data_IF_735794676994
#
_entry.id   IF_735794676994
#
_cell.length_a   1.000
_cell.length_b   1.000
_cell.length_c   1.000
_cell.angle_alpha   90.00
_cell.angle_beta   90.00
_cell.angle_gamma   90.00
#
_symmetry.space_group_name_H-M   'P 1'
#
loop_
_entity.id
_entity.type
_entity.pdbx_description
1 polymer ?
#
# COMPACT_ATOMS: atom_id res chain seq x y z
N UNK A 1 -7.08 16.95 33.49
CA UNK A 1 -6.87 17.34 31.84
C UNK A 1 -7.37 15.74 31.24
N UNK A 2 -8.14 15.25 30.20
CA UNK A 2 -8.09 14.06 29.59
C UNK A 2 -7.05 14.41 28.64
N UNK A 3 -6.55 13.06 28.28
CA UNK A 3 -5.83 12.66 27.38
C UNK A 3 -6.68 12.70 26.30
N UNK A 4 -6.84 13.73 25.24
CA UNK A 4 -7.03 14.30 23.88
C UNK A 4 -6.42 12.88 23.21
N UNK A 5 -7.34 11.59 22.93
CA UNK A 5 -6.98 11.15 22.08
C UNK A 5 -6.73 11.74 20.60
N UNK A 6 -5.51 11.77 19.91
CA UNK A 6 -5.65 12.62 18.56
C UNK A 6 -4.53 11.58 17.40
N UNK A 7 -5.21 11.23 16.36
CA UNK A 7 -4.32 10.51 15.28
C UNK A 7 -3.65 11.50 14.37
N UNK A 8 -2.56 11.11 14.15
CA UNK A 8 -2.03 11.97 12.66
C UNK A 8 -1.83 10.84 11.39
N UNK A 9 -2.33 10.93 10.87
CA UNK A 9 -2.40 10.34 9.00
C UNK A 9 -1.24 10.73 8.40
N UNK A 10 -0.60 10.54 7.90
CA UNK A 10 0.84 10.41 6.98
C UNK A 10 0.04 10.34 5.85
N UNK A 11 -0.47 11.49 4.66
CA UNK A 11 -0.91 11.36 3.53
C UNK A 11 0.28 10.54 2.63
N UNK A 12 0.09 9.67 1.71
CA UNK A 12 1.01 9.24 0.58
C UNK A 12 0.04 10.21 -0.78
N UNK A 13 1.38 10.50 -1.29
CA UNK A 13 0.77 11.18 -2.56
C UNK A 13 1.87 11.58 -3.41
N UNK A 14 1.80 12.05 -4.81
CA UNK A 14 2.39 12.22 -5.88
C UNK A 14 2.30 13.87 -6.29
N UNK A 15 2.27 14.31 -5.06
CA UNK A 15 2.09 15.68 -4.80
C UNK A 15 1.25 16.49 -5.98
N UNK A 16 0.26 15.06 -6.72
CA UNK A 16 -0.63 15.89 -6.99
C UNK A 16 -1.90 15.44 -6.85
N UNK A 17 -1.83 14.09 -6.54
CA UNK A 17 -3.19 13.27 -6.05
C UNK A 17 -2.57 12.58 -4.86
N UNK A 18 -3.94 12.85 -4.19
CA UNK A 18 -3.45 11.29 -3.24
C UNK A 18 -4.23 9.96 -3.20
N UNK A 19 -3.20 9.13 -2.92
CA UNK A 19 -3.17 7.91 -2.99
C UNK A 19 -4.46 7.31 -2.27
N UNK A 20 -4.82 6.24 -2.61
CA UNK A 20 -6.27 5.21 -2.06
C UNK A 20 -5.83 4.86 -0.72
N UNK A 21 -4.18 4.46 -0.45
CA UNK A 21 -4.05 4.12 0.71
C UNK A 21 -3.65 5.06 1.60
N UNK A 22 -4.19 6.18 1.24
CA UNK A 22 -4.62 7.15 2.97
C UNK A 22 -5.94 6.87 2.97
N UNK A 23 -6.86 6.94 2.26
CA UNK A 23 -8.18 6.58 2.46
C UNK A 23 -8.55 5.50 3.25
N UNK A 24 -8.05 4.23 3.07
CA UNK A 24 -7.58 3.37 4.11
C UNK A 24 -6.88 3.14 5.52
N UNK A 25 -5.82 4.34 5.15
CA UNK A 25 -5.17 4.35 6.51
C UNK A 25 -6.07 5.20 7.45
N UNK A 26 -7.32 6.04 6.80
CA UNK A 26 -7.88 6.87 7.55
C UNK A 26 -8.59 6.01 8.50
N UNK A 27 -9.14 5.03 7.81
CA UNK A 27 -10.56 4.04 7.91
C UNK A 27 -9.74 3.40 9.50
N UNK A 28 -8.64 2.82 9.06
CA UNK A 28 -8.07 2.71 10.81
C UNK A 28 -7.86 3.32 12.18
N UNK A 29 -7.37 4.78 11.41
CA UNK A 29 -7.68 5.75 12.10
C UNK A 29 -8.84 6.30 12.96
N UNK A 30 -10.25 6.02 12.19
CA UNK A 30 -11.65 6.33 12.34
C UNK A 30 -11.56 5.33 13.78
N UNK A 31 -11.22 3.92 13.22
CA UNK A 31 -11.56 2.64 14.22
C UNK A 31 -11.01 3.24 15.70
N UNK A 32 -9.53 3.87 15.44
CA UNK A 32 -8.80 4.10 16.74
C UNK A 32 -9.67 4.70 17.51
N UNK A 33 -10.20 5.42 17.09
CA UNK A 33 -11.45 6.58 17.53
C UNK A 33 -10.51 8.15 17.87
N UNK A 34 -11.23 8.86 18.70
CA UNK A 34 -10.77 10.38 18.57
C UNK A 34 -10.71 11.22 18.10
N UNK A 35 -9.62 12.70 17.56
CA UNK A 35 -9.36 13.47 16.46
C UNK A 35 -8.51 13.09 15.70
N UNK A 36 -9.08 13.21 13.99
CA UNK A 36 -8.01 12.41 13.19
C UNK A 36 -7.37 13.82 12.19
N UNK A 37 -6.62 14.05 12.48
CA UNK A 37 -5.95 15.11 11.33
C UNK A 37 -5.21 14.40 9.99
N UNK A 38 -4.49 15.27 9.14
CA UNK A 38 -3.42 14.18 7.83
C UNK A 38 -2.68 15.43 8.00
N UNK A 39 -1.30 15.06 8.11
CA UNK A 39 -0.29 15.42 7.52
C UNK A 39 0.39 15.10 5.50
N UNK A 40 0.17 16.70 5.01
CA UNK A 40 0.95 16.00 3.82
C UNK A 40 1.86 16.98 3.66
N UNK A 41 3.16 16.36 3.09
CA UNK A 41 4.04 17.21 2.83
C UNK A 41 4.85 16.45 1.50
N UNK A 42 4.90 17.39 0.92
CA UNK A 42 5.16 17.91 -0.42
C UNK A 42 6.02 19.26 -1.08
N UNK A 43 5.85 18.95 -2.31
CA UNK A 43 6.31 20.53 -3.19
C UNK A 43 5.06 20.42 -4.26
N UNK A 44 4.19 21.99 -4.21
CA UNK A 44 3.39 22.44 -4.92
C UNK A 44 2.14 21.58 -4.69
N UNK A 45 1.85 20.83 -3.60
CA UNK A 45 0.79 19.69 -3.19
C UNK A 45 -0.37 20.39 -2.48
N UNK A 46 -0.59 21.90 -2.91
CA UNK A 46 -1.79 22.55 -2.32
C UNK A 46 -3.57 21.15 -2.47
N UNK A 47 -3.02 21.13 -3.99
CA UNK A 47 -4.29 20.22 -4.44
C UNK A 47 -4.84 18.96 -3.53
N UNK A 48 -3.24 18.21 -3.20
CA UNK A 48 -3.57 17.13 -2.01
C UNK A 48 -3.70 17.67 -0.83
N UNK A 49 -3.60 18.76 -0.44
CA UNK A 49 -4.05 19.16 0.38
C UNK A 49 -5.87 19.33 1.03
N UNK A 50 -6.12 20.35 -0.26
CA UNK A 50 -7.88 20.19 -0.55
C UNK A 50 -8.21 19.09 -0.82
N UNK A 51 -8.08 17.93 -1.38
CA UNK A 51 -8.47 16.51 -1.51
C UNK A 51 -8.28 15.96 0.14
N UNK A 52 -7.96 16.25 0.66
CA UNK A 52 -7.57 15.78 1.68
C UNK A 52 -8.44 16.32 2.79
N UNK A 53 -8.75 17.51 2.54
CA UNK A 53 -9.81 18.14 3.53
C UNK A 53 -11.41 18.28 3.01
N UNK A 54 -11.37 17.77 2.50
CA UNK A 54 -12.90 17.33 2.03
C UNK A 54 -13.20 16.02 2.12
N UNK A 55 -11.89 15.10 2.45
CA UNK A 55 -12.63 13.66 3.35
C UNK A 55 -13.07 13.94 4.35
N UNK A 56 -14.10 13.00 4.82
CA UNK A 56 -15.02 13.00 6.15
C UNK A 56 -14.39 12.17 6.91
N UNK A 57 -14.55 13.10 7.88
CA UNK A 57 -14.15 12.59 9.37
C UNK A 57 -12.45 13.44 9.87
N UNK A 58 -12.43 14.07 8.84
CA UNK A 58 -10.87 14.62 8.88
C UNK A 58 -11.38 16.17 9.55
N UNK A 59 -10.96 15.95 10.88
CA UNK A 59 -10.77 17.42 11.49
C UNK A 59 -9.70 18.08 11.04
N UNK A 60 -8.55 18.44 10.77
CA UNK A 60 -7.51 19.06 9.95
C UNK A 60 -6.46 18.46 9.15
N UNK A 61 -6.40 19.28 8.46
CA UNK A 61 -5.06 19.16 7.07
C UNK A 61 -3.77 20.05 7.72
N UNK A 62 -2.46 19.17 8.00
CA UNK A 62 -1.07 20.18 8.36
C UNK A 62 -0.68 20.18 6.74
N UNK A 63 -0.05 21.10 6.88
CA UNK A 63 0.06 21.55 5.05
C UNK A 63 1.90 21.91 5.33
N UNK A 64 2.32 20.83 4.71
CA UNK A 64 4.36 21.43 4.63
C UNK A 64 4.57 21.31 3.04
N UNK A 65 4.08 22.53 2.47
CA UNK A 65 4.49 22.52 1.23
C UNK A 65 5.71 23.47 0.77
N UNK A 66 6.66 22.67 0.96
CA UNK A 66 7.85 23.15 0.46
C UNK A 66 8.96 22.61 -0.74
N UNK A 67 9.84 23.12 -1.09
CA UNK A 67 10.92 22.25 -2.17
C UNK A 67 11.66 20.93 -1.39
N UNK A 68 11.79 21.45 -0.04
CA UNK A 68 12.59 20.07 1.24
C UNK A 68 11.31 19.02 0.44
N UNK A 69 10.88 18.69 0.98
CA UNK A 69 9.51 17.76 0.69
C UNK A 69 9.56 16.93 -0.82
N UNK A 70 9.71 17.46 -2.19
CA UNK A 70 9.19 17.62 -3.44
C UNK A 70 9.27 15.52 -3.47
N UNK A 71 10.40 15.24 -2.64
CA UNK A 71 10.45 13.32 -3.58
C UNK A 71 10.30 12.89 -2.09
N UNK A 72 9.64 13.51 -1.14
CA UNK A 72 9.70 12.59 0.44
C UNK A 72 10.20 11.84 0.98
N UNK A 73 12.06 12.11 1.08
CA UNK A 73 12.89 11.35 1.28
C UNK A 73 12.32 11.13 2.93
N UNK A 74 12.41 9.97 3.67
CA UNK A 74 12.68 9.89 4.90
C UNK A 74 13.08 10.42 5.86
N UNK A 75 14.01 11.22 5.60
CA UNK A 75 15.35 11.72 7.09
C UNK A 75 14.67 12.80 6.96
N UNK A 76 14.29 13.93 5.83
CA UNK A 76 13.16 15.12 5.96
C UNK A 76 11.99 14.97 6.49
N UNK A 77 11.15 13.88 5.82
CA UNK A 77 10.00 13.66 6.04
C UNK A 77 9.58 13.33 7.79
N UNK A 78 11.06 12.07 8.32
CA UNK A 78 10.70 11.71 9.88
C UNK A 78 11.05 12.62 10.54
N UNK A 79 11.53 13.74 10.11
CA UNK A 79 12.04 15.06 11.39
C UNK A 79 10.76 15.86 11.42
N UNK A 80 10.27 15.98 10.17
CA UNK A 80 9.02 17.38 10.32
C UNK A 80 8.11 16.37 11.06
N UNK A 81 7.56 14.99 10.67
CA UNK A 81 6.58 14.30 11.41
C UNK A 81 7.02 14.69 12.88
N UNK A 82 7.98 14.09 13.32
CA UNK A 82 8.52 14.47 14.60
C UNK A 82 8.25 16.09 15.60
N UNK A 83 8.71 16.98 14.35
CA UNK A 83 8.56 18.14 15.03
C UNK A 83 7.08 18.50 15.86
N UNK A 84 6.17 17.64 15.12
CA UNK A 84 4.56 17.53 15.23
C UNK A 84 3.93 16.73 16.68
N UNK A 85 4.94 16.16 16.34
CA UNK A 85 4.51 14.46 16.97
C UNK A 85 4.11 14.09 18.68
N UNK A 86 4.14 15.59 19.16
CA UNK A 86 3.80 15.93 20.83
C UNK A 86 2.57 16.06 20.95
N UNK A 87 1.73 16.40 20.16
CA UNK A 87 0.39 16.59 19.83
C UNK A 87 -0.60 15.36 19.13
N UNK A 88 0.14 14.25 19.25
CA UNK A 88 -0.83 13.03 18.60
C UNK A 88 -0.27 11.76 19.69
N UNK A 89 -1.22 10.84 20.35
CA UNK A 89 -1.01 8.94 20.66
C UNK A 89 -0.83 8.53 20.10
N UNK A 90 -1.23 9.07 18.61
CA UNK A 90 -1.27 7.73 17.47
C UNK A 90 -0.71 8.31 15.96
N UNK A 91 0.39 7.90 15.31
CA UNK A 91 1.01 8.20 13.78
C UNK A 91 0.86 7.27 13.01
N UNK A 92 -0.39 7.36 12.15
CA UNK A 92 -0.25 6.05 11.26
C UNK A 92 0.05 6.77 9.49
N UNK A 93 -0.05 5.79 8.73
CA UNK A 93 0.92 5.50 7.55
C UNK A 93 0.36 4.48 6.69
N UNK A 94 0.34 4.59 5.44
CA UNK A 94 -0.21 3.38 4.61
C UNK A 94 1.47 1.84 4.92
N UNK A 95 0.88 0.70 4.87
CA UNK A 95 2.00 0.14 4.99
C UNK A 95 2.61 -0.36 3.20
N UNK A 96 2.83 0.91 2.69
CA UNK A 96 3.53 0.61 1.47
C UNK A 96 4.75 0.87 1.27
N UNK A 97 5.11 0.98 0.38
CA UNK A 97 7.10 0.92 0.67
C UNK A 97 7.37 2.97 1.10
N UNK A 98 6.49 3.63 1.21
CA UNK A 98 6.51 5.32 1.96
C UNK A 98 6.68 5.15 2.84
N UNK A 99 5.62 4.28 3.61
CA UNK A 99 5.21 4.04 4.81
C UNK A 99 6.40 3.13 5.78
N UNK A 100 6.68 2.43 5.07
CA UNK A 100 7.42 1.76 5.40
C UNK A 100 9.39 1.86 5.32
N UNK A 101 9.37 3.06 4.78
CA UNK A 101 10.44 3.54 4.78
C UNK A 101 10.39 4.94 5.59
N UNK A 102 9.57 5.88 5.70
CA UNK A 102 9.06 7.11 7.15
C UNK A 102 9.63 6.03 8.18
N UNK A 103 8.59 5.72 8.53
CA UNK A 103 7.50 5.38 9.98
C UNK A 103 9.07 3.94 10.55
N UNK A 104 9.70 3.71 10.32
CA UNK A 104 10.30 2.75 11.12
C UNK A 104 11.76 4.03 11.74
N UNK A 105 11.74 4.62 10.66
CA UNK A 105 13.24 6.28 11.44
C UNK A 105 12.39 7.06 12.07
N UNK A 106 11.04 7.27 12.25
CA UNK A 106 10.09 7.97 12.87
C UNK A 106 10.06 7.27 14.64
N UNK A 107 9.94 6.13 14.42
CA UNK A 107 9.53 5.40 15.71
C UNK A 107 11.43 5.26 16.64
N UNK A 108 12.43 4.99 15.93
CA UNK A 108 13.49 5.60 16.04
C UNK A 108 14.01 6.76 16.72
N UNK A 109 13.56 7.88 16.12
CA UNK A 109 13.77 9.44 16.66
C UNK A 109 12.75 9.52 18.02
N UNK A 110 11.73 8.24 17.93
CA UNK A 110 10.59 8.78 19.25
C UNK A 110 11.29 7.59 20.27
N UNK A 111 12.05 6.97 20.06
CA UNK A 111 12.35 5.96 21.11
C UNK A 111 10.98 4.80 21.16
N UNK A 112 10.05 4.71 20.75
CA UNK A 112 9.04 4.01 20.31
C UNK A 112 8.81 2.69 19.67
N UNK A 113 8.27 2.06 20.24
CA UNK A 113 7.99 0.63 18.75
C UNK A 113 7.16 0.96 17.70
N UNK A 114 7.78 0.55 16.65
CA UNK A 114 6.58 0.25 15.39
C UNK A 114 5.81 -0.89 15.33
N UNK A 115 4.57 -0.65 15.44
CA UNK A 115 3.52 -1.48 14.69
C UNK A 115 3.00 -1.80 13.39
N UNK A 116 3.67 -2.69 12.82
CA UNK A 116 3.65 -2.65 11.49
C UNK A 116 2.62 -3.59 10.81
N UNK A 117 2.01 -2.98 10.22
CA UNK A 117 1.08 -4.17 8.97
C UNK A 117 -0.28 -3.99 9.85
N UNK A 118 -0.92 -3.52 10.38
CA UNK A 118 -2.41 -3.70 11.04
C UNK A 118 -3.20 -4.36 10.38
N UNK A 119 -3.91 -5.15 10.57
CA UNK A 119 -5.31 -5.51 9.82
C UNK A 119 -6.16 -5.44 10.38
N UNK A 120 -6.33 -4.86 11.62
CA UNK A 120 -7.28 -5.03 12.74
C UNK A 120 -7.46 -4.34 13.81
N UNK A 121 -8.15 -3.19 14.19
CA UNK A 121 -7.79 -2.44 15.36
C UNK A 121 -8.65 -2.81 16.53
N UNK A 122 -8.30 -3.45 17.85
CA UNK A 122 -9.04 -4.04 19.00
C UNK A 122 -9.31 -2.86 19.65
N UNK A 123 -8.72 -2.18 20.20
CA UNK A 123 -8.63 -0.94 20.60
C UNK A 123 -7.65 0.16 20.52
N UNK A 124 -7.76 0.90 21.31
CA UNK A 124 -6.76 2.64 21.19
C UNK A 124 -5.12 1.77 21.15
N UNK A 125 -4.90 0.81 21.93
CA UNK A 125 -3.56 0.61 21.95
C UNK A 125 -3.00 -1.01 21.50
N UNK A 126 -4.45 -1.70 21.31
CA UNK A 126 -4.45 -3.15 20.71
C UNK A 126 -4.77 -3.94 19.60
N UNK A 127 -3.82 -3.95 18.18
CA UNK A 127 -3.68 -4.37 17.00
C UNK A 127 -3.70 -5.42 16.65
N UNK A 128 -4.04 -6.13 15.74
CA UNK A 128 -3.73 -7.51 14.92
C UNK A 128 -2.80 -7.27 13.87
N UNK A 129 -1.98 -7.75 13.29
CA UNK A 129 -0.68 -8.11 12.35
C UNK A 129 -0.40 -9.55 11.85
N UNK A 130 -0.24 -9.19 10.77
CA UNK A 130 0.06 -10.75 10.21
C UNK A 130 1.80 -10.97 10.74
N UNK A 131 1.93 -12.43 11.01
CA UNK A 131 3.35 -12.06 11.58
C UNK A 131 3.77 -14.09 10.79
N UNK A 132 5.37 -14.11 10.37
CA UNK A 132 5.51 -15.28 9.49
C UNK A 132 4.72 -15.62 8.11
N UNK A 133 4.60 -14.23 7.58
CA UNK A 133 4.89 -14.09 6.39
C UNK A 133 3.02 -14.35 5.95
N UNK A 134 2.34 -13.94 7.14
CA UNK A 134 0.50 -13.54 7.28
C UNK A 134 0.26 -15.18 7.60
N UNK A 135 1.26 -16.54 8.00
CA UNK A 135 0.69 -17.60 8.40
C UNK A 135 0.16 -17.70 10.03
N UNK A 136 0.45 -16.91 10.53
CA UNK A 136 -0.30 -16.48 11.79
C UNK A 136 -0.82 -15.04 11.89
N UNK A 137 -1.94 -14.84 12.83
CA UNK A 137 -1.77 -13.32 13.52
C UNK A 137 -1.59 -13.04 14.76
N UNK A 138 -0.84 -12.35 14.81
CA UNK A 138 -0.46 -11.92 16.39
C UNK A 138 -1.61 -10.58 16.64
N UNK A 139 -2.03 -10.58 17.72
CA UNK A 139 -2.62 -9.65 18.53
C UNK A 139 -1.43 -9.26 19.60
N UNK A 140 -1.46 -7.55 19.34
CA UNK A 140 0.14 -6.86 19.98
C UNK A 140 -0.77 -5.53 20.55
N UNK A 141 0.11 -5.33 21.75
CA UNK A 141 -0.44 -4.38 22.45
C UNK A 141 0.51 -3.61 22.62
N UNK A 142 0.64 -1.63 22.52
CA UNK A 142 2.06 -0.87 23.09
C UNK A 142 1.50 -0.42 24.41
N UNK A 143 2.39 -0.29 25.01
CA UNK A 143 2.44 0.75 26.18
C UNK A 143 3.06 1.79 25.60
N UNK A 144 3.57 2.24 24.74
CA UNK A 144 4.32 3.34 24.25
C UNK A 144 3.22 4.92 24.48
N UNK A 145 4.07 5.59 24.96
CA UNK A 145 3.14 6.85 24.96
C UNK A 145 2.26 7.48 23.54
N UNK A 146 3.38 7.10 22.11
CA UNK A 146 2.79 7.45 21.05
C UNK A 146 3.68 5.92 20.16
N UNK A 147 1.79 5.90 19.56
CA UNK A 147 2.19 4.58 18.98
C UNK A 147 2.29 4.80 17.51
N UNK A 148 3.50 4.62 16.79
CA UNK A 148 3.83 4.56 15.40
C UNK A 148 3.68 3.47 14.64
N UNK A 149 2.33 3.03 13.67
CA UNK A 149 1.38 2.41 13.01
C UNK A 149 1.62 2.26 11.70
N UNK A 150 1.89 1.30 10.70
CA UNK A 150 2.20 1.26 9.27
C UNK A 150 0.56 0.46 9.19
N UNK A 151 -0.49 0.65 8.40
CA UNK A 151 -1.70 -0.03 8.05
C UNK A 151 -1.53 -0.59 6.91
N UNK A 152 -2.44 -1.83 6.67
CA UNK A 152 -2.24 -2.99 5.49
C UNK A 152 -3.63 -2.06 4.85
N UNK A 153 -3.47 -1.74 4.13
CA UNK A 153 -4.24 -0.82 3.11
C UNK A 153 -5.67 -1.71 2.83
N UNK A 154 -5.26 -3.26 2.26
CA UNK A 154 -6.16 -4.16 2.00
C UNK A 154 -7.05 -4.73 3.03
N UNK A 155 -7.09 -4.56 4.40
CA UNK A 155 -7.63 -4.87 5.50
C UNK A 155 -8.73 -3.82 5.83
N UNK A 156 -8.63 -2.77 5.01
CA UNK A 156 -9.88 -1.70 5.77
C UNK A 156 -10.68 -1.11 4.48
N UNK A 157 -11.28 -0.94 5.04
CA UNK A 157 -12.37 -0.37 3.49
C UNK A 157 -12.12 1.33 3.81
N UNK A 158 -11.89 1.53 2.33
CA UNK A 158 -11.85 3.42 1.86
C UNK A 158 -12.55 3.75 2.62
N UNK A 159 -12.57 5.23 3.54
CA UNK A 159 -13.47 5.76 3.84
C UNK A 159 -13.63 7.05 2.06
N UNK A 160 -15.11 7.66 2.50
CA UNK A 160 -15.47 8.52 1.44
C UNK A 160 -14.48 9.95 1.02
N UNK A 161 -13.61 9.49 -0.06
CA UNK A 161 -12.88 11.02 -0.42
C UNK A 161 -14.07 12.33 -0.51
N UNK A 162 -14.81 12.36 0.12
CA UNK A 162 -16.23 13.57 -0.26
C UNK A 162 -17.10 14.09 1.35
N UNK A 163 -17.31 14.54 2.02
CA UNK A 163 -18.26 15.15 2.30
C UNK A 163 -17.99 16.39 4.18
N UNK A 164 -16.77 16.28 3.94
CA UNK A 164 -15.59 17.00 4.53
C UNK A 164 -15.20 18.39 4.09
N UNK A 165 -14.93 19.11 5.15
CA UNK A 165 -14.34 20.43 5.06
C UNK A 165 -13.56 21.33 6.49
N UNK A 166 -12.12 19.67 6.36
CA UNK A 166 -11.12 20.49 7.16
C UNK A 166 -10.70 21.46 6.97
N UNK A 167 -10.13 22.72 8.02
CA UNK A 167 -9.41 23.46 8.30
C UNK A 167 -7.71 23.02 7.97
N UNK A 168 -7.14 23.42 6.42
CA UNK A 168 -5.71 23.56 6.41
C UNK A 168 -4.67 24.27 6.75
N UNK A 169 -3.59 23.92 8.20
CA UNK A 169 -3.04 24.95 8.64
C UNK A 169 -1.67 24.60 8.27
N UNK A 170 -0.82 25.80 7.38
CA UNK A 170 0.33 25.88 7.35
C UNK A 170 1.56 25.43 8.27
N UNK A 171 2.62 24.21 7.92
CA UNK A 171 3.61 24.15 8.95
C UNK A 171 5.20 24.45 7.93
N UNK A 172 5.91 24.87 8.88
CA UNK A 172 6.98 25.32 8.24
C UNK A 172 8.03 23.64 8.67
N UNK A 173 9.06 24.28 7.21
CA UNK A 173 10.04 22.74 7.33
C UNK A 173 10.48 22.84 8.53
N UNK A 174 11.06 21.77 8.86
CA UNK A 174 11.59 21.35 9.96
C UNK A 174 12.80 20.61 9.70
N UNK A 175 13.94 20.70 10.27
CA UNK A 175 15.25 20.14 10.14
C UNK A 175 15.41 19.15 8.85
N UNK A 176 15.56 19.87 8.47
CA UNK A 176 15.40 19.44 6.73
C UNK A 176 16.76 18.63 7.01
N UNK A 177 17.13 17.23 6.84
CA UNK A 177 18.45 16.58 6.27
C UNK A 177 18.59 16.49 5.11
N UNK A 178 19.89 16.55 5.07
CA UNK A 178 21.17 16.29 4.30
C UNK A 178 21.88 15.29 3.97
N UNK A 179 21.31 14.05 4.71
CA UNK A 179 22.35 12.60 4.22
C UNK A 179 21.59 12.15 3.27
N UNK A 180 20.84 12.23 2.66
CA UNK A 180 20.24 11.73 1.48
C UNK A 180 20.11 12.66 0.51
N UNK A 181 19.90 12.46 -0.81
CA UNK A 181 19.90 13.40 -2.07
C UNK A 181 18.62 12.17 -2.92
N UNK A 182 17.62 13.04 -3.37
CA UNK A 182 17.22 12.33 -4.66
C UNK A 182 18.25 12.82 -5.78
N UNK A 183 18.16 11.74 -6.63
CA UNK A 183 19.01 11.40 -8.17
C UNK A 183 18.44 11.19 -8.68
N UNK A 184 17.02 10.33 -8.68
CA UNK A 184 16.09 9.94 -10.22
C UNK A 184 15.36 8.87 -9.58
N UNK A 185 14.40 8.53 -10.51
CA UNK A 185 13.41 7.58 -10.52
C UNK A 185 13.20 7.55 -12.11
N UNK A 186 12.88 6.08 -12.27
CA UNK A 186 11.93 5.59 -13.47
C UNK A 186 10.86 4.96 -13.08
N UNK A 187 10.00 5.40 -13.21
CA UNK A 187 8.16 5.05 -13.21
C UNK A 187 8.17 4.51 -14.35
N UNK A 188 7.58 2.57 -14.46
CA UNK A 188 6.90 2.47 -15.99
C UNK A 188 5.54 3.34 -15.98
N UNK A 189 5.04 3.66 -17.08
CA UNK A 189 3.89 4.97 -17.14
C UNK A 189 3.06 3.42 -17.82
N UNK A 190 1.77 3.32 -17.27
CA UNK A 190 0.89 2.49 -17.97
C UNK A 190 -0.74 3.15 -18.09
N UNK A 191 -1.33 2.77 -19.04
CA UNK A 191 -2.94 3.68 -18.53
C UNK A 191 -3.51 2.61 -18.13
N UNK A 192 -3.33 1.68 -17.33
CA UNK A 192 -3.95 0.47 -16.95
C UNK A 192 -4.04 1.23 -15.24
N UNK A 193 -4.73 0.35 -14.25
CA UNK A 193 -5.31 0.50 -12.98
C UNK A 193 -3.89 0.08 -12.51
N UNK A 194 -3.71 1.05 -11.64
CA UNK A 194 -2.50 1.01 -10.37
C UNK A 194 -2.92 -0.60 -9.83
N UNK A 195 -1.74 -1.62 -9.27
CA UNK A 195 -1.71 -2.68 -8.83
C UNK A 195 -2.69 -2.73 -7.79
N UNK A 196 -2.35 -1.90 -6.68
CA UNK A 196 -2.85 -1.73 -5.25
C UNK A 196 -4.14 -1.21 -5.26
N UNK A 197 -4.73 -0.42 -6.09
CA UNK A 197 -6.27 -0.25 -6.37
C UNK A 197 -7.21 -0.65 -7.76
N UNK A 198 -6.57 -1.88 -8.33
CA UNK A 198 -7.14 -2.34 -9.36
C UNK A 198 -8.23 -3.69 -8.53
N UNK A 199 -9.28 -3.57 -9.01
CA UNK A 199 -10.60 -4.67 -8.70
C UNK A 199 -10.30 -5.82 -9.62
N UNK A 200 -9.46 -5.65 -10.59
CA UNK A 200 -8.93 -7.09 -11.50
C UNK A 200 -7.57 -7.11 -11.57
N UNK A 201 -6.76 -8.12 -10.87
CA UNK A 201 -5.67 -8.05 -11.20
C UNK A 201 -4.77 -9.25 -12.29
N UNK A 202 -4.17 -9.13 -13.18
CA UNK A 202 -4.15 -10.40 -14.13
C UNK A 202 -2.27 -10.16 -13.71
N UNK A 203 -1.58 -11.67 -13.11
CA UNK A 203 0.05 -11.56 -13.00
C UNK A 203 0.72 -12.86 -13.16
N UNK A 204 1.68 -12.38 -13.73
CA UNK A 204 2.71 -13.47 -15.03
C UNK A 204 3.69 -13.92 -13.66
N UNK A 205 3.74 -15.11 -14.15
CA UNK A 205 4.51 -16.02 -13.07
C UNK A 205 6.52 -16.17 -13.99
N UNK A 206 7.58 -16.93 -13.60
CA UNK A 206 8.26 -17.32 -13.84
C UNK A 206 8.10 -18.59 -15.60
N UNK A 207 6.73 -18.76 -15.12
CA UNK A 207 5.85 -20.00 -16.16
C UNK A 207 5.57 -19.23 -17.16
N UNK A 208 5.84 -17.67 -17.43
CA UNK A 208 5.92 -16.43 -18.79
C UNK A 208 7.16 -16.73 -19.88
N UNK A 209 7.70 -18.04 -19.41
CA UNK A 209 9.18 -17.71 -20.21
C UNK A 209 9.85 -16.47 -20.47
N UNK A 210 9.19 -15.56 -20.73
CA UNK A 210 9.88 -14.52 -21.15
C UNK A 210 9.06 -12.65 -20.96
N UNK A 211 9.60 -12.18 -20.81
CA UNK A 211 8.95 -10.36 -21.12
C UNK A 211 7.91 -10.43 -22.55
N UNK A 212 8.51 -10.60 -23.55
CA UNK A 212 8.01 -10.93 -25.02
C UNK A 212 6.36 -11.50 -24.70
N UNK A 213 5.76 -12.48 -23.66
CA UNK A 213 5.08 -13.18 -23.30
C UNK A 213 3.46 -12.84 -22.54
N UNK A 214 4.54 -11.52 -21.68
CA UNK A 214 3.50 -11.07 -20.87
C UNK A 214 2.36 -9.62 -21.61
N UNK A 215 2.02 -9.65 -23.18
CA UNK A 215 1.38 -9.50 -23.75
C UNK A 215 0.31 -9.84 -23.85
N UNK A 216 0.24 -11.84 -23.83
CA UNK A 216 -0.68 -12.48 -23.45
C UNK A 216 -1.50 -11.73 -22.48
N UNK A 217 -0.85 -11.29 -21.73
CA UNK A 217 -1.86 -11.04 -20.03
C UNK A 217 -2.26 -9.81 -20.60
N UNK A 218 -1.39 -8.84 -20.42
CA UNK A 218 -1.70 -7.55 -21.29
C UNK A 218 -3.24 -7.86 -22.24
N UNK A 219 -3.33 -8.61 -23.01
CA UNK A 219 -4.52 -8.24 -24.05
C UNK A 219 -5.53 -8.76 -23.19
N UNK A 220 -5.75 -9.75 -22.40
CA UNK A 220 -6.75 -9.81 -21.11
C UNK A 220 -6.89 -9.16 -20.14
N UNK A 221 -5.73 -8.18 -19.79
CA UNK A 221 -6.29 -6.84 -19.12
C UNK A 221 -6.95 -5.82 -19.88
N UNK A 222 -6.38 -5.37 -20.78
CA UNK A 222 -7.28 -4.23 -21.41
C UNK A 222 -8.56 -4.90 -21.85
N UNK A 223 -8.95 -6.27 -21.94
CA UNK A 223 -10.62 -6.59 -21.93
C UNK A 223 -11.33 -6.13 -20.48
N UNK A 224 -10.58 -6.93 -19.67
CA UNK A 224 -10.96 -6.79 -18.07
C UNK A 224 -11.20 -5.52 -17.45
N UNK A 225 -9.89 -4.51 -18.07
CA UNK A 225 -10.05 -3.31 -17.26
C UNK A 225 -8.93 -3.93 -16.03
N UNK A 226 -7.91 -4.96 -16.25
CA UNK A 226 -7.54 -5.35 -14.92
C UNK A 226 -6.04 -4.88 -15.17
N UNK A 227 -5.25 -4.19 -13.94
CA UNK A 227 -3.64 -4.08 -13.85
C UNK A 227 -2.91 -5.42 -13.85
N UNK A 228 -2.10 -5.52 -15.03
CA UNK A 228 -1.07 -6.40 -15.04
C UNK A 228 -0.06 -6.39 -13.41
N UNK A 229 -0.21 -7.67 -13.34
CA UNK A 229 1.24 -7.93 -11.99
C UNK A 229 2.36 -8.91 -12.64
N UNK A 230 3.40 -8.67 -11.46
CA UNK A 230 4.05 -10.14 -11.77
C UNK A 230 4.82 -10.93 -10.43
N UNK A 231 5.48 -12.13 -10.51
CA UNK A 231 6.08 -13.11 -9.28
C UNK A 231 7.17 -12.17 -9.42
N UNK A 232 8.03 -12.58 -8.13
CA UNK A 232 9.28 -11.92 -8.02
C UNK A 232 10.46 -12.14 -8.73
N UNK A 233 9.91 -13.73 -9.28
CA UNK A 233 10.75 -14.65 -10.16
C UNK A 233 10.93 -14.12 -11.38
N UNK A 234 9.91 -13.29 -12.09
CA UNK A 234 9.78 -13.01 -13.16
C UNK A 234 10.37 -11.43 -12.94
N UNK A 235 9.92 -10.88 -12.48
CA UNK A 235 10.88 -9.69 -12.06
C UNK A 235 12.54 -10.00 -11.91
N UNK A 236 13.06 -10.77 -11.52
CA UNK A 236 14.14 -10.88 -11.64
C UNK A 236 15.17 -11.73 -12.37
N UNK A 237 14.18 -12.08 -13.62
CA UNK A 237 14.40 -12.95 -14.98
C UNK A 237 14.43 -11.85 -15.51
N UNK A 238 14.01 -10.45 -15.12
CA UNK A 238 14.03 -9.04 -16.41
C UNK A 238 12.77 -9.06 -16.47
N UNK A 239 11.86 -9.92 -16.78
CA UNK A 239 10.28 -10.21 -17.71
C UNK A 239 9.44 -8.53 -18.11
N UNK A 240 9.49 -7.98 -16.53
CA UNK A 240 8.75 -6.80 -16.60
C UNK A 240 9.42 -6.19 -15.20
N UNK A 241 9.26 -4.86 -15.22
CA UNK A 241 9.52 -3.97 -14.21
C UNK A 241 9.72 -3.92 -12.68
N UNK A 242 10.39 -4.01 -11.89
CA UNK A 242 9.94 -3.97 -10.66
C UNK A 242 8.63 -3.35 -10.08
N UNK A 243 7.92 -2.47 -10.13
CA UNK A 243 6.75 -1.85 -9.94
C UNK A 243 5.57 -3.20 -10.42
N UNK A 244 5.80 -4.10 -11.29
CA UNK A 244 4.90 -5.44 -11.61
C UNK A 244 4.75 -5.74 -10.25
N UNK A 245 6.16 -6.05 -9.27
CA UNK A 245 6.21 -6.93 -8.30
C UNK A 245 4.80 -7.18 -7.17
N UNK A 246 3.95 -8.44 -7.10
CA UNK A 246 3.24 -8.80 -6.38
C UNK A 246 3.62 -9.55 -5.13
N UNK A 247 3.54 -9.75 -4.12
CA UNK A 247 4.40 -10.18 -3.07
C UNK A 247 4.68 -9.64 -1.64
N UNK A 248 5.45 -10.06 -0.89
CA UNK A 248 5.58 -10.11 0.25
C UNK A 248 6.80 -8.43 0.44
N UNK A 249 7.97 -8.32 -0.69
CA UNK A 249 8.77 -7.27 -0.78
C UNK A 249 8.29 -6.50 -1.87
N UNK A 250 7.30 -7.10 -2.42
CA UNK A 250 6.02 -5.98 -3.83
C UNK A 250 4.90 -5.10 -3.34
N UNK A 251 4.27 -5.41 -3.88
CA UNK A 251 2.84 -4.61 -3.51
C UNK A 251 1.97 -5.32 -3.24
N UNK A 252 0.98 -5.09 -1.88
CA UNK A 252 0.34 -6.28 -1.24
C UNK A 252 -1.00 -5.99 -1.93
N UNK A 253 -1.76 -6.95 -2.60
CA UNK A 253 -2.81 -6.39 -3.07
C UNK A 253 -4.50 -7.52 -3.17
N UNK A 254 -5.50 -7.09 -3.04
CA UNK A 254 -6.94 -7.55 -2.49
C UNK A 254 -7.78 -7.14 -3.52
N UNK A 255 -7.67 -7.27 -4.42
CA UNK A 255 -8.55 -7.19 -5.53
C UNK A 255 -9.99 -8.32 -5.43
N UNK A 256 -11.48 -8.05 -6.20
CA UNK A 256 -12.30 -8.52 -6.50
C UNK A 256 -11.83 -9.73 -7.06
N UNK A 257 -11.03 -9.82 -7.83
CA UNK A 257 -10.71 -10.98 -8.79
C UNK A 257 -8.80 -11.02 -9.59
N UNK A 258 -8.39 -12.52 -8.63
CA UNK A 258 -7.27 -12.17 -8.64
C UNK A 258 -6.50 -13.19 -9.78
N UNK A 259 -5.95 -13.56 -11.30
CA UNK A 259 -5.57 -14.45 -12.22
C UNK A 259 -4.13 -14.31 -11.76
N UNK A 260 -3.98 -15.67 -11.53
CA UNK A 260 -2.21 -16.02 -10.81
C UNK A 260 -1.37 -17.07 -12.57
N UNK A 261 -1.26 -16.47 -13.11
CA UNK A 261 -0.80 -17.65 -14.45
C UNK A 261 0.82 -17.84 -14.33
N UNK A 262 1.16 -19.13 -14.29
CA UNK A 262 2.20 -19.79 -14.68
C UNK A 262 3.23 -19.41 -13.30
N UNK A 263 2.55 -18.68 -12.10
CA UNK A 263 2.70 -18.74 -10.66
C UNK A 263 3.05 -20.08 -9.96
N UNK A 264 3.87 -20.35 -9.66
CA UNK A 264 4.05 -21.42 -8.49
C UNK A 264 3.11 -21.43 -7.06
N UNK A 265 3.25 -20.22 -6.74
CA UNK A 265 2.49 -20.11 -5.26
C UNK A 265 3.81 -20.14 -3.96
N UNK A 266 4.72 -19.52 -4.27
CA UNK A 266 5.70 -19.61 -3.23
C UNK A 266 5.10 -18.55 -1.97
N UNK A 267 5.43 -19.15 -0.82
CA UNK A 267 4.63 -18.12 0.39
C UNK A 267 4.97 -16.82 0.02
N UNK A 268 5.87 -16.34 -0.53
CA UNK A 268 6.32 -14.86 -0.46
C UNK A 268 5.15 -14.14 -1.54
N UNK A 269 4.92 -14.79 -2.44
CA UNK A 269 3.66 -14.26 -3.49
C UNK A 269 2.64 -14.50 -2.74
N UNK A 270 2.13 -15.47 -1.91
CA UNK A 270 0.74 -15.76 -1.71
C UNK A 270 0.67 -14.42 -0.57
N UNK A 271 1.29 -14.15 -0.03
CA UNK A 271 1.54 -13.33 1.35
C UNK A 271 1.14 -11.75 0.56
N UNK A 272 1.12 -11.70 -0.61
CA UNK A 272 0.74 -10.37 -1.31
C UNK A 272 -0.36 -10.78 -1.96
N UNK A 273 -1.21 -11.55 -2.22
CA UNK A 273 -2.56 -12.11 -3.41
C UNK A 273 -3.43 -12.46 -2.29
N UNK A 274 -3.24 -13.19 -1.36
CA UNK A 274 -4.06 -14.27 -0.76
C UNK A 274 -5.52 -14.06 -0.50
N UNK A 275 -5.16 -12.65 0.11
CA UNK A 275 -6.44 -11.86 0.26
C UNK A 275 -7.65 -10.98 -0.04
N UNK A 276 -7.60 -11.93 -1.91
CA UNK A 276 -8.66 -11.60 -2.77
C UNK A 276 -9.63 -12.30 -2.84
N UNK A 277 -10.63 -11.63 -2.99
CA UNK A 277 -11.36 -12.61 -3.38
C UNK A 277 -11.96 -13.54 -3.76
N UNK A 278 -11.63 -13.35 -5.08
CA UNK A 278 -11.85 -14.88 -5.83
C UNK A 278 -10.11 -15.02 -6.73
N UNK A 279 -9.76 -16.40 -6.32
CA UNK A 279 -8.37 -16.41 -6.96
C UNK A 279 -8.61 -17.81 -7.86
N UNK A 280 -7.96 -17.42 -9.69
CA UNK A 280 -8.15 -18.61 -10.65
C UNK A 280 -6.80 -18.33 -10.51
N UNK A 281 -6.48 -19.56 -11.03
CA UNK A 281 -4.70 -20.19 -11.07
C UNK A 281 -4.64 -20.99 -12.55
N UNK A 282 -4.05 -20.49 -13.28
CA UNK A 282 -3.31 -21.47 -14.88
C UNK A 282 -1.91 -22.13 -14.09
N UNK A 283 -1.78 -23.06 -14.78
CA UNK A 283 -0.29 -23.44 -14.21
C UNK A 283 -0.04 -24.88 -14.77
N UNK A 284 0.80 -25.37 -15.24
CA UNK A 284 0.82 -27.13 -16.18
C UNK A 284 1.43 -27.62 -15.11
N UNK A 285 1.66 -27.73 -14.16
CA UNK A 285 2.16 -28.33 -12.69
C UNK A 285 1.23 -28.84 -11.66
N UNK A 286 0.06 -29.58 -11.67
CA UNK A 286 -0.72 -29.88 -11.05
C UNK A 286 -0.45 -29.71 -9.08
N UNK A 287 0.68 -30.15 -8.88
CA UNK A 287 1.12 -30.22 -7.43
C UNK A 287 1.81 -28.42 -7.29
N UNK A 288 1.32 -27.30 -7.83
CA UNK A 288 1.85 -26.22 -7.96
C UNK A 288 1.09 -25.20 -6.18
N UNK A 289 1.61 -25.32 -5.72
CA UNK A 289 1.21 -24.64 -4.53
C UNK A 289 -0.12 -23.67 -4.50
N UNK A 290 0.15 -22.72 -5.79
CA UNK A 290 -0.94 -21.76 -5.95
C UNK A 290 -2.02 -22.30 -5.90
N UNK A 291 -2.84 -23.72 -6.89
CA UNK A 291 -4.05 -24.66 -6.45
C UNK A 291 -4.31 -24.74 -4.85
N UNK A 292 -3.62 -24.91 -4.17
CA UNK A 292 -4.27 -24.63 -2.81
C UNK A 292 -4.87 -23.70 -2.47
N UNK A 293 -4.81 -21.95 -2.74
CA UNK A 293 -5.57 -21.21 -2.28
C UNK A 293 -6.57 -20.53 -3.42
N UNK A 294 -6.22 -21.30 -4.81
CA UNK A 294 -7.10 -20.80 -5.95
C UNK A 294 -8.33 -21.13 -5.73
N UNK A 295 -9.43 -20.54 -5.62
CA UNK A 295 -11.14 -20.96 -5.74
C UNK A 295 -11.51 -21.53 -7.26
N UNK A 296 -10.92 -21.42 -8.11
CA UNK A 296 -10.59 -22.19 -9.19
C UNK A 296 -9.25 -22.25 -10.21
N UNK A 297 -9.04 -23.66 -10.77
CA UNK A 297 -7.54 -23.75 -10.79
C UNK A 297 -7.86 -24.57 -12.48
N UNK A 298 -7.21 -24.14 -13.52
CA UNK A 298 -7.25 -24.85 -14.67
C UNK A 298 -5.67 -25.47 -14.94
N UNK A 299 -5.62 -26.77 -15.20
CA UNK A 299 -3.93 -27.28 -15.32
C UNK A 299 -3.93 -27.49 -16.46
N UNK A 300 -3.22 -26.58 -17.29
CA UNK A 300 -3.29 -26.49 -18.46
C UNK A 300 -1.58 -25.98 -18.81
N UNK A 301 -1.69 -26.08 -20.20
CA UNK A 301 -0.53 -24.84 -20.84
C UNK A 301 -1.27 -23.60 -21.00
N UNK A 302 -0.24 -22.39 -20.14
CA UNK A 302 -0.97 -21.10 -20.43
C UNK A 302 -0.99 -20.39 -21.90
N UNK A 303 0.31 -20.80 -22.94
CA UNK A 303 0.21 -20.47 -23.84
C UNK A 303 -1.11 -21.35 -25.16
N UNK A 304 -1.43 -21.82 -24.69
CA UNK A 304 -2.83 -22.54 -25.09
C UNK A 304 -4.10 -21.74 -24.56
N UNK A 305 -4.11 -21.95 -23.29
CA UNK A 305 -4.96 -21.66 -22.31
C UNK A 305 -5.11 -19.92 -22.62
N UNK A 306 -4.69 -18.98 -22.32
CA UNK A 306 -4.36 -17.75 -22.57
C UNK A 306 -5.10 -17.26 -23.93
N UNK A 307 -4.98 -17.33 -25.16
CA UNK A 307 -5.14 -17.02 -25.94
C UNK A 307 -7.55 -17.68 -25.88
N UNK A 308 -7.02 -18.56 -25.96
CA UNK A 308 -8.97 -19.25 -25.32
C UNK A 308 -9.43 -18.30 -24.96
N UNK A 309 -9.06 -18.06 -23.21
CA UNK A 309 -9.61 -17.14 -23.03
C UNK A 309 -9.73 -15.80 -23.06
N UNK A 310 -8.73 -15.25 -23.98
CA UNK A 310 -8.74 -13.97 -24.69
C UNK A 310 -10.29 -13.96 -25.41
N UNK A 311 -9.86 -15.06 -26.33
CA UNK A 311 -10.93 -14.91 -27.22
C UNK A 311 -12.62 -15.23 -27.05
N UNK A 312 -12.74 -15.83 -26.10
CA UNK A 312 -14.24 -15.78 -24.81
C UNK A 312 -14.66 -14.35 -24.09
N UNK A 313 -13.14 -13.58 -24.40
CA UNK A 313 -13.90 -12.43 -22.91
C UNK A 313 -14.10 -11.43 -24.44
#
# INVERSE_FOLDING_TARGET
>A
EGDFMSTLVIAEHDNSNLKPSSLNTLAAANAIGGSVHLLVAGSSCQAVADACAAVDGVEKVLLADDAAYANQLAESTANLIKSVATNYSHILAPATTFGKNVLPRLSALLDVQQISEITEVISEDTFKRPIYAGSCIATVKSNDATKVITVRATAFDPVSDSGGSAPIEAVAPENVSDLSSFVGEEIAKSDRPELTAASIVISGGRGMQSGDNFHLLETIADKLGAAVGASRAAVDAGFVPNDYQVGQTGKIVAPDLYIAVGISGAIQHLAGMKDSKVIVAINKDEDAPIFQVADYGLVADLFDALPELSDSL
#
